data_IF_002973952275
#
_entry.id   IF_002973952275
#
_cell.length_a   1.000
_cell.length_b   1.000
_cell.length_c   1.000
_cell.angle_alpha   90.00
_cell.angle_beta   90.00
_cell.angle_gamma   90.00
#
_symmetry.space_group_name_H-M   'P 1'
#
loop_
_entity.id
_entity.type
_entity.pdbx_description
1 polymer ?
#
# COMPACT_ATOMS: atom_id res chain seq x y z
N UNK A 1 3.46 5.13 -37.90
CA UNK A 1 5.14 5.16 -37.62
C UNK A 1 5.26 4.97 -36.42
N UNK A 2 5.68 3.99 -35.78
CA UNK A 2 5.97 3.79 -34.22
C UNK A 2 6.59 3.28 -33.99
N UNK A 3 7.70 5.01 -33.27
CA UNK A 3 9.28 5.02 -32.51
C UNK A 3 9.16 4.15 -31.10
N UNK A 4 8.50 3.19 -31.01
CA UNK A 4 8.28 2.44 -29.31
C UNK A 4 8.89 1.16 -29.58
N UNK A 5 9.72 0.88 -31.23
CA UNK A 5 10.23 -0.63 -31.39
C UNK A 5 11.66 -1.05 -31.31
N UNK A 6 12.59 0.57 -30.64
CA UNK A 6 14.05 0.72 -29.99
C UNK A 6 14.23 0.17 -28.66
N UNK A 7 13.40 0.36 -28.03
CA UNK A 7 13.77 0.15 -26.30
C UNK A 7 13.90 -1.04 -25.82
N UNK A 8 13.02 -2.06 -26.50
CA UNK A 8 12.91 -3.40 -26.03
C UNK A 8 14.38 -4.14 -26.97
N UNK A 9 15.32 -3.36 -27.53
CA UNK A 9 16.47 -3.84 -28.36
C UNK A 9 17.36 -3.39 -27.50
N UNK A 10 17.42 -2.11 -26.87
CA UNK A 10 18.36 -1.63 -26.13
C UNK A 10 18.70 -1.90 -24.70
N UNK A 11 17.08 -2.58 -24.03
CA UNK A 11 17.69 -3.00 -22.49
C UNK A 11 18.71 -3.65 -22.36
N UNK A 12 18.93 -5.13 -23.24
CA UNK A 12 20.46 -5.99 -22.76
C UNK A 12 21.80 -5.18 -22.90
N UNK A 13 21.80 -4.15 -23.68
CA UNK A 13 22.67 -3.23 -23.55
C UNK A 13 22.89 -1.64 -22.30
N UNK A 14 21.60 -1.65 -21.82
CA UNK A 14 21.67 -0.95 -20.72
C UNK A 14 21.88 -1.75 -19.39
N UNK A 15 21.33 -2.60 -19.53
CA UNK A 15 21.36 -3.55 -18.25
C UNK A 15 23.06 -3.88 -17.86
N UNK A 16 23.33 -4.01 -19.10
CA UNK A 16 24.84 -4.42 -19.45
C UNK A 16 25.64 -3.36 -18.73
N UNK A 17 25.36 -2.04 -19.46
CA UNK A 17 25.85 -0.63 -18.82
C UNK A 17 26.16 -0.86 -17.25
N UNK A 18 24.58 -0.40 -17.13
CA UNK A 18 24.44 -0.46 -15.12
C UNK A 18 24.70 -1.35 -14.76
N UNK A 19 25.06 -2.90 -14.50
CA UNK A 19 25.97 -3.52 -14.12
C UNK A 19 27.35 -3.27 -13.91
N UNK A 20 27.81 -3.00 -15.47
CA UNK A 20 28.97 -2.73 -15.30
C UNK A 20 29.83 -1.50 -14.58
N UNK A 21 29.20 -0.39 -14.99
CA UNK A 21 29.42 0.33 -14.16
C UNK A 21 29.70 0.95 -13.09
N UNK A 22 31.04 1.83 -12.89
CA UNK A 22 31.33 1.99 -11.20
C UNK A 22 30.34 2.55 -10.35
N UNK A 23 30.35 2.55 -9.26
CA UNK A 23 29.51 3.40 -8.42
C UNK A 23 30.65 4.43 -8.02
N UNK A 24 30.34 5.70 -8.19
CA UNK A 24 31.37 6.93 -7.58
C UNK A 24 31.32 6.49 -6.21
N UNK A 25 30.62 6.32 -5.21
CA UNK A 25 30.60 6.03 -3.70
C UNK A 25 31.39 4.74 -3.04
N UNK A 26 31.06 3.46 -4.06
CA UNK A 26 31.04 2.34 -3.77
C UNK A 26 32.73 2.02 -4.35
N UNK A 27 32.97 2.70 -5.59
CA UNK A 27 34.33 2.23 -5.91
C UNK A 27 33.57 1.01 -6.65
N UNK A 28 32.70 -0.17 -6.64
CA UNK A 28 32.84 -0.86 -7.61
C UNK A 28 31.47 -1.53 -8.40
N UNK A 29 31.09 -1.99 -9.03
CA UNK A 29 30.30 -1.99 -10.39
C UNK A 29 29.32 -3.07 -9.42
N UNK A 30 27.64 -3.19 -9.74
CA UNK A 30 27.40 -4.20 -9.53
C UNK A 30 27.77 -5.89 -9.32
N UNK A 31 28.40 -5.51 -11.23
CA UNK A 31 28.76 -7.05 -11.12
C UNK A 31 30.04 -7.45 -10.54
N UNK A 32 30.95 -6.20 -10.16
CA UNK A 32 31.60 -6.65 -9.16
C UNK A 32 31.29 -7.00 -8.03
N UNK A 33 30.50 -6.69 -7.42
CA UNK A 33 29.70 -7.18 -5.72
C UNK A 33 29.24 -8.29 -6.05
N UNK A 34 28.28 -8.81 -7.11
CA UNK A 34 28.13 -10.00 -7.28
C UNK A 34 29.20 -11.52 -7.98
N UNK A 35 29.84 -11.27 -8.77
CA UNK A 35 30.52 -12.39 -9.27
C UNK A 35 32.37 -12.04 -9.03
N UNK A 36 33.07 -10.59 -8.07
CA UNK A 36 33.82 -10.73 -7.59
C UNK A 36 35.20 -9.95 -8.70
N UNK A 37 34.55 -9.36 -9.79
CA UNK A 37 35.52 -9.60 -10.70
C UNK A 37 34.84 -8.36 -11.71
N UNK A 38 35.89 -7.79 -12.26
CA UNK A 38 35.05 -6.33 -13.66
C UNK A 38 34.41 -7.48 -14.58
N UNK A 39 33.32 -6.91 -14.87
CA UNK A 39 33.12 -7.33 -16.19
C UNK A 39 33.95 -6.88 -17.39
N UNK A 40 34.08 -7.83 -18.34
CA UNK A 40 35.04 -7.67 -19.84
C UNK A 40 34.03 -7.10 -20.82
N UNK A 41 34.05 -5.24 -21.09
CA UNK A 41 33.82 -4.70 -21.95
C UNK A 41 34.38 -5.21 -23.00
N UNK A 42 33.32 -5.69 -23.69
CA UNK A 42 34.01 -6.71 -25.03
C UNK A 42 34.39 -5.92 -26.06
N UNK A 43 34.56 -4.68 -25.81
CA UNK A 43 35.00 -3.27 -27.51
C UNK A 43 36.60 -3.75 -27.61
N UNK A 44 37.18 -4.39 -26.94
CA UNK A 44 38.68 -5.11 -27.22
C UNK A 44 38.83 -6.51 -27.31
N UNK A 45 38.58 -7.14 -28.63
CA UNK A 45 38.54 -8.38 -28.80
C UNK A 45 40.06 -8.80 -29.03
N UNK A 46 41.14 -8.89 -27.64
CA UNK A 46 41.96 -9.57 -28.39
C UNK A 46 41.27 -11.08 -27.45
N UNK A 47 41.00 -12.20 -28.73
CA UNK A 47 40.97 -13.51 -28.19
C UNK A 47 41.91 -14.10 -27.37
N UNK A 48 42.63 -14.11 -26.72
CA UNK A 48 43.58 -14.64 -26.30
C UNK A 48 44.17 -14.13 -24.52
N UNK A 49 43.12 -13.64 -23.65
CA UNK A 49 42.80 -13.41 -22.46
C UNK A 49 41.98 -15.03 -21.90
N UNK A 50 42.71 -15.67 -22.11
CA UNK A 50 42.50 -17.27 -21.78
C UNK A 50 41.63 -16.57 -20.23
N UNK A 51 40.50 -17.98 -20.49
CA UNK A 51 40.01 -18.18 -19.10
C UNK A 51 40.55 -18.47 -18.07
N UNK A 52 41.62 -17.93 -17.63
CA UNK A 52 41.95 -18.37 -16.12
C UNK A 52 40.99 -17.80 -15.53
N UNK A 53 40.15 -19.00 -14.64
CA UNK A 53 39.59 -18.94 -13.66
C UNK A 53 40.59 -18.52 -12.81
N UNK A 54 40.06 -17.14 -11.80
CA UNK A 54 40.95 -16.92 -10.81
C UNK A 54 41.25 -17.82 -10.07
N UNK A 55 42.35 -18.39 -8.85
CA UNK A 55 42.48 -18.89 -7.91
C UNK A 55 41.43 -18.64 -7.43
N UNK A 56 40.26 -19.50 -6.46
CA UNK A 56 39.37 -19.40 -5.42
C UNK A 56 39.70 -18.53 -4.28
N UNK A 57 41.41 -19.04 -3.87
CA UNK A 57 41.32 -18.24 -2.89
C UNK A 57 41.34 -16.62 -3.29
N UNK A 58 42.21 -15.80 -4.55
CA UNK A 58 42.37 -14.48 -4.83
C UNK A 58 40.72 -14.11 -4.92
N UNK A 59 39.52 -15.06 -5.66
CA UNK A 59 38.50 -14.52 -5.58
C UNK A 59 37.80 -14.13 -4.27
N UNK A 60 37.49 -15.71 -3.32
CA UNK A 60 37.38 -15.11 -1.90
C UNK A 60 37.73 -14.18 -1.18
N UNK A 61 39.46 -13.83 -1.25
CA UNK A 61 39.70 -12.42 -0.90
C UNK A 61 39.34 -11.33 -1.10
N UNK A 62 39.36 -10.91 -2.94
CA UNK A 62 38.29 -10.00 -3.32
C UNK A 62 37.18 -10.13 -2.90
N UNK A 63 36.28 -10.67 -2.40
CA UNK A 63 34.78 -10.81 -2.05
C UNK A 63 34.57 -10.14 -0.65
N UNK A 64 35.31 -11.17 -0.16
CA UNK A 64 35.98 -10.23 1.55
C UNK A 64 36.03 -8.54 1.32
N UNK A 65 36.86 -8.41 0.80
CA UNK A 65 37.08 -6.90 0.67
C UNK A 65 36.51 -6.10 0.30
N UNK A 66 35.22 -6.45 -1.10
CA UNK A 66 34.58 -5.74 -1.69
C UNK A 66 33.47 -5.37 -0.10
N UNK A 67 33.10 -6.70 0.44
CA UNK A 67 31.82 -6.80 1.44
C UNK A 67 32.46 -5.45 2.70
N UNK A 68 33.72 -5.56 3.04
CA UNK A 68 34.40 -4.75 4.35
C UNK A 68 34.13 -3.18 3.59
N UNK A 69 34.52 -2.89 2.37
CA UNK A 69 33.98 -1.83 1.48
C UNK A 69 32.65 -1.28 1.87
N UNK A 70 31.81 -2.40 1.33
CA UNK A 70 30.61 -2.03 1.96
C UNK A 70 29.94 -1.55 2.89
N UNK A 71 30.53 -2.54 4.40
CA UNK A 71 30.33 -2.06 5.56
C UNK A 71 30.53 -0.63 6.03
N UNK A 72 32.03 -0.43 5.19
CA UNK A 72 32.47 0.64 5.67
C UNK A 72 31.11 2.20 4.99
N UNK A 73 31.01 2.04 4.10
CA UNK A 73 30.26 2.59 3.37
C UNK A 73 28.61 2.78 4.07
N UNK A 74 27.79 1.17 4.59
CA UNK A 74 27.17 1.38 5.34
C UNK A 74 26.96 2.74 6.54
N UNK A 75 28.43 2.13 7.53
CA UNK A 75 28.69 2.34 8.73
C UNK A 75 28.59 4.35 8.43
N UNK A 76 29.48 4.49 7.13
CA UNK A 76 29.16 6.25 7.16
C UNK A 76 27.98 6.79 6.53
N UNK A 77 27.26 6.10 5.92
CA UNK A 77 25.95 6.16 5.62
C UNK A 77 25.21 6.61 6.36
N UNK A 78 25.16 5.87 7.81
CA UNK A 78 24.80 5.50 8.91
C UNK A 78 25.15 6.66 9.73
N UNK A 79 26.25 7.10 9.92
CA UNK A 79 27.08 8.11 10.64
C UNK A 79 26.14 9.66 10.06
N UNK A 80 26.17 9.58 8.71
CA UNK A 80 25.65 10.90 7.91
C UNK A 80 24.34 11.37 8.01
N UNK A 81 23.41 9.88 8.50
CA UNK A 81 21.94 10.23 9.36
C UNK A 81 21.79 11.02 10.07
N UNK A 82 22.83 10.17 11.27
CA UNK A 82 23.18 10.77 12.58
C UNK A 82 23.21 12.38 12.89
N UNK A 83 24.36 12.81 11.77
CA UNK A 83 24.27 13.91 11.56
C UNK A 83 23.69 15.14 10.80
N UNK A 84 22.58 14.88 10.46
CA UNK A 84 21.17 15.72 9.87
C UNK A 84 20.28 16.39 11.03
N UNK A 85 20.94 15.44 12.07
CA UNK A 85 20.20 15.60 13.15
C UNK A 85 18.78 15.64 13.67
N UNK A 86 17.94 15.45 14.58
CA UNK A 86 16.75 14.67 14.56
C UNK A 86 16.12 14.89 13.72
N UNK A 87 15.34 14.09 13.21
CA UNK A 87 14.28 14.31 12.21
C UNK A 87 13.19 14.76 13.02
N UNK A 88 12.68 16.08 12.35
CA UNK A 88 12.19 16.86 13.04
C UNK A 88 10.48 15.93 13.92
N UNK A 89 10.37 16.32 14.80
CA UNK A 89 9.66 15.92 16.23
C UNK A 89 8.57 15.54 15.28
N UNK A 90 8.05 14.41 15.23
CA UNK A 90 6.88 13.79 14.18
C UNK A 90 6.03 13.66 15.65
N UNK A 91 4.44 13.66 15.18
CA UNK A 91 3.43 14.04 16.60
C UNK A 91 3.22 12.73 17.16
N UNK A 92 3.44 12.26 18.58
CA UNK A 92 3.50 11.00 19.05
C UNK A 92 2.07 10.05 18.85
N UNK A 93 2.22 9.81 17.74
CA UNK A 93 0.32 9.06 17.21
C UNK A 93 0.66 7.75 18.42
N UNK A 94 -0.37 7.37 18.83
CA UNK A 94 -0.53 6.44 19.57
C UNK A 94 -1.47 5.46 18.94
N UNK A 95 -1.63 3.98 18.91
CA UNK A 95 -2.70 3.17 19.21
C UNK A 95 -4.04 3.93 19.54
N UNK A 96 -5.29 4.10 18.75
CA UNK A 96 -6.15 4.40 19.22
C UNK A 96 -6.78 5.80 18.62
N UNK A 97 -5.83 6.94 18.42
CA UNK A 97 -5.78 7.84 17.68
C UNK A 97 -6.62 7.74 16.40
N UNK A 98 -7.01 9.27 15.87
CA UNK A 98 -7.74 9.41 14.73
C UNK A 98 -7.11 10.15 13.88
N UNK A 99 -6.87 9.36 12.99
CA UNK A 99 -6.00 10.01 12.11
C UNK A 99 -6.22 10.24 10.38
N UNK A 100 -5.85 11.19 9.42
CA UNK A 100 -5.98 11.80 8.50
C UNK A 100 -5.33 10.87 7.52
N UNK A 101 -5.58 9.82 5.89
CA UNK A 101 -4.26 9.68 5.29
C UNK A 101 -4.11 10.63 3.84
N UNK A 102 -2.96 10.97 3.88
CA UNK A 102 -2.71 11.84 2.25
C UNK A 102 -2.99 10.65 0.95
N UNK A 103 -3.52 11.18 0.42
CA UNK A 103 -4.51 10.34 -1.33
C UNK A 103 -2.72 9.96 -1.77
N UNK A 104 -2.43 9.09 -2.43
CA UNK A 104 -1.33 8.73 -3.27
C UNK A 104 -1.50 9.69 -4.68
N UNK A 105 -2.89 9.69 -5.36
CA UNK A 105 -2.97 10.45 -6.70
C UNK A 105 -3.54 11.66 -5.78
N UNK A 106 -2.88 13.14 -6.34
CA UNK A 106 -2.73 14.60 -5.79
C UNK A 106 -3.55 15.40 -6.93
N UNK A 107 -5.11 15.34 -6.89
CA UNK A 107 -5.96 16.21 -7.55
C UNK A 107 -6.38 17.26 -6.86
N UNK A 108 -6.19 18.54 -7.82
CA UNK A 108 -6.24 19.86 -7.29
C UNK A 108 -7.75 20.01 -5.82
N UNK A 109 -8.65 19.46 -6.06
CA UNK A 109 -9.90 19.22 -5.01
C UNK A 109 -9.82 18.12 -3.97
N UNK A 110 -8.91 16.95 -4.05
CA UNK A 110 -8.83 16.09 -3.08
C UNK A 110 -7.96 16.64 -2.04
N UNK A 111 -8.94 16.29 -0.85
CA UNK A 111 -8.55 16.32 0.78
C UNK A 111 -7.44 15.75 1.24
N UNK A 112 -7.60 15.44 2.41
CA UNK A 112 -6.69 13.78 3.25
C UNK A 112 -8.23 12.90 3.28
N UNK A 113 -7.76 11.98 3.37
CA UNK A 113 -8.90 10.80 3.17
C UNK A 113 -9.22 10.40 4.46
N UNK A 114 -10.62 10.26 5.05
CA UNK A 114 -10.32 9.51 6.52
C UNK A 114 -11.35 10.87 7.47
N UNK A 115 -11.51 10.41 8.72
CA UNK A 115 -10.48 9.93 9.59
C UNK A 115 -10.66 8.92 9.68
N UNK A 116 -9.72 7.94 10.09
CA UNK A 116 -9.18 6.58 10.56
C UNK A 116 -9.05 6.41 11.62
N UNK A 117 -9.25 4.68 12.38
CA UNK A 117 -8.18 5.06 13.75
C UNK A 117 -7.55 4.00 13.51
N UNK A 118 -6.13 4.51 14.45
CA UNK A 118 -5.15 3.49 14.29
C UNK A 118 -4.97 2.63 15.29
N UNK A 119 -4.68 1.10 14.76
CA UNK A 119 -4.77 0.18 15.80
C UNK A 119 -3.73 -0.49 16.08
N UNK A 120 -2.69 -0.50 15.29
CA UNK A 120 -1.00 -0.89 15.52
C UNK A 120 0.22 -0.25 14.86
N UNK A 121 0.87 0.55 15.68
CA UNK A 121 2.47 1.14 15.16
C UNK A 121 3.16 0.11 15.07
N UNK A 122 3.62 -0.32 13.88
CA UNK A 122 5.00 -1.18 13.59
C UNK A 122 6.26 -0.12 13.84
N UNK A 123 7.55 -1.17 13.87
CA UNK A 123 8.96 -0.47 13.97
C UNK A 123 9.42 -0.21 12.72
N UNK A 124 8.65 -0.71 11.71
CA UNK A 124 9.72 0.23 10.18
C UNK A 124 8.38 1.34 9.63
N UNK A 125 7.84 2.29 10.80
CA UNK A 125 7.26 3.41 10.32
C UNK A 125 5.87 3.06 9.28
N UNK A 126 5.33 1.72 9.82
CA UNK A 126 4.20 1.40 9.10
C UNK A 126 3.31 1.45 10.05
N UNK A 127 2.34 2.19 9.64
CA UNK A 127 0.79 1.68 10.75
C UNK A 127 0.10 1.18 10.43
N UNK A 128 -0.90 0.08 10.93
CA UNK A 128 -1.97 -0.52 10.81
C UNK A 128 -3.38 0.73 11.19
N UNK A 129 -4.01 0.95 10.10
CA UNK A 129 -5.48 1.88 10.45
C UNK A 129 -6.41 1.57 10.04
N UNK A 130 -7.63 1.22 10.70
CA UNK A 130 -8.97 0.95 10.57
C UNK A 130 -9.64 2.00 10.40
N UNK A 131 -11.10 1.44 8.66
CA UNK A 131 -11.92 2.32 8.87
C UNK A 131 -12.81 2.47 10.03
N UNK A 132 -13.31 3.72 9.84
CA UNK A 132 -14.25 4.10 10.88
C UNK A 132 -15.94 3.33 10.87
N UNK A 133 -16.42 3.01 9.27
CA UNK A 133 -17.61 2.58 8.60
C UNK A 133 -17.29 1.20 9.25
N UNK A 134 -16.21 -0.07 8.43
CA UNK A 134 -16.58 -1.36 7.90
C UNK A 134 -15.21 -2.27 9.18
N UNK A 135 -14.25 -1.73 10.17
CA UNK A 135 -13.63 -1.64 10.31
C UNK A 135 -12.65 -2.39 9.82
N UNK A 136 -11.72 -2.26 8.31
CA UNK A 136 -11.39 -2.79 7.63
C UNK A 136 -10.40 -2.22 7.92
N UNK A 137 -8.92 -2.33 7.65
CA UNK A 137 -7.70 -2.43 7.96
C UNK A 137 -6.84 -2.24 6.50
N UNK A 138 -5.97 -1.05 6.77
CA UNK A 138 -4.62 -0.62 5.29
C UNK A 138 -4.29 -0.76 6.42
N UNK A 139 -2.77 -1.00 5.55
CA UNK A 139 -1.31 -0.54 5.77
C UNK A 139 -0.85 0.70 5.47
N UNK A 140 0.02 1.98 5.69
CA UNK A 140 0.09 3.05 5.25
C UNK A 140 1.45 3.41 5.79
N UNK A 141 2.20 3.80 5.78
CA UNK A 141 3.39 4.92 6.07
C UNK A 141 3.35 5.57 7.19
N UNK A 142 3.87 6.07 7.61
CA UNK A 142 3.67 7.62 9.40
C UNK A 142 3.84 8.67 8.17
N UNK A 143 4.78 9.25 7.33
CA UNK A 143 4.88 10.51 6.44
C UNK A 143 4.09 10.71 5.86
N UNK A 144 2.64 9.87 5.52
CA UNK A 144 1.38 9.92 4.64
C UNK A 144 0.34 10.03 5.68
N UNK A 145 0.67 10.43 6.84
CA UNK A 145 -0.50 9.99 8.25
C UNK A 145 -0.53 11.55 8.39
N UNK A 146 -1.71 12.08 8.41
CA UNK A 146 -2.20 13.78 9.61
C UNK A 146 -2.85 13.35 10.81
N UNK A 147 -2.50 13.95 12.02
CA UNK A 147 -3.48 13.57 12.90
C UNK A 147 -5.24 14.08 12.75
N UNK A 148 -5.49 14.20 13.07
CA UNK A 148 -7.23 14.29 13.50
C UNK A 148 -6.93 15.27 14.28
N UNK A 149 -7.64 16.57 14.21
CA UNK A 149 -8.28 17.38 15.24
C UNK A 149 -8.93 16.71 16.75
N UNK A 150 -9.38 17.49 17.83
CA UNK A 150 -9.92 16.62 18.85
C UNK A 150 -11.64 16.53 18.10
N UNK A 151 -12.12 15.83 17.37
CA UNK A 151 -12.97 15.58 16.80
C UNK A 151 -14.02 14.38 17.54
N UNK A 152 -15.21 14.49 17.84
CA UNK A 152 -16.02 13.49 18.63
C UNK A 152 -16.54 12.30 17.37
N UNK A 153 -16.46 11.38 18.20
CA UNK A 153 -15.81 9.77 17.35
C UNK A 153 -17.18 9.99 16.25
N UNK A 154 -18.54 10.81 16.54
CA UNK A 154 -19.60 10.55 15.89
C UNK A 154 -19.69 11.17 14.64
N UNK A 155 -18.81 12.29 14.60
CA UNK A 155 -18.86 13.52 13.96
C UNK A 155 -17.98 13.00 12.75
N UNK A 156 -16.58 12.55 13.00
CA UNK A 156 -15.54 11.74 12.44
C UNK A 156 -15.97 10.87 11.98
N UNK A 157 -17.71 9.80 12.35
CA UNK A 157 -17.90 8.89 11.45
C UNK A 157 -18.61 9.52 10.22
N UNK A 158 -19.24 10.65 10.57
CA UNK A 158 -19.75 11.40 9.44
C UNK A 158 -18.74 11.90 8.72
N UNK A 159 -17.89 12.29 8.69
CA UNK A 159 -16.95 12.90 8.01
C UNK A 159 -16.24 11.21 6.58
N UNK A 160 -15.97 10.78 7.71
CA UNK A 160 -15.46 8.86 6.84
C UNK A 160 -16.69 8.89 5.89
N UNK A 161 -17.78 8.64 6.43
CA UNK A 161 -19.17 8.69 5.38
C UNK A 161 -19.20 9.51 4.20
N UNK A 162 -18.79 10.44 3.97
CA UNK A 162 -18.83 11.56 3.41
C UNK A 162 -17.83 11.37 2.13
N UNK A 163 -16.33 10.92 3.03
CA UNK A 163 -15.69 10.93 2.14
C UNK A 163 -15.90 9.31 1.07
N UNK A 164 -16.32 8.54 2.05
CA UNK A 164 -16.92 7.05 0.71
C UNK A 164 -17.87 7.19 0.12
N UNK A 165 -18.52 8.33 -0.14
CA UNK A 165 -20.29 8.66 -0.35
C UNK A 165 -21.21 7.92 0.11
N UNK A 166 -20.88 7.30 1.52
CA UNK A 166 -21.87 5.91 2.04
C UNK A 166 -22.81 6.97 3.34
N UNK A 167 -23.73 6.33 3.36
CA UNK A 167 -24.93 6.73 4.55
C UNK A 167 -24.59 6.30 6.12
N UNK A 168 -24.88 6.54 6.75
CA UNK A 168 -24.88 5.86 8.17
C UNK A 168 -26.55 5.29 8.07
N UNK A 169 -26.47 3.70 9.11
CA UNK A 169 -27.83 3.75 9.11
C UNK A 169 -27.79 3.47 10.55
N UNK A 170 -28.96 4.14 10.92
CA UNK A 170 -29.35 4.30 12.15
C UNK A 170 -30.02 2.70 13.17
N UNK A 171 -31.03 2.61 12.14
CA UNK A 171 -31.98 1.19 12.65
C UNK A 171 -32.19 0.73 11.26
N UNK A 172 -32.74 -0.52 11.56
CA UNK A 172 -33.41 -1.44 10.26
C UNK A 172 -34.33 -1.84 10.93
N UNK A 173 -35.23 -1.31 10.37
CA UNK A 173 -37.25 -1.25 11.04
C UNK A 173 -37.90 -2.53 10.66
N UNK A 174 -37.52 -2.67 9.33
CA UNK A 174 -38.64 -4.32 8.91
C UNK A 174 -37.44 -5.03 8.13
N UNK A 175 -37.70 -6.08 7.55
CA UNK A 175 -37.34 -7.03 6.50
C UNK A 175 -38.40 -7.69 5.56
N UNK A 176 -38.04 -7.83 3.94
CA UNK A 176 -38.70 -8.15 3.65
C UNK A 176 -38.13 -9.56 3.18
N UNK A 177 -38.38 -10.85 3.45
CA UNK A 177 -38.12 -11.99 2.97
C UNK A 177 -38.18 -12.76 1.52
N UNK A 178 -38.71 -12.06 0.98
CA UNK A 178 -39.33 -12.32 -0.51
C UNK A 178 -38.16 -12.09 -1.66
N UNK A 179 -38.21 -10.69 -1.21
CA UNK A 179 -37.41 -9.44 -1.96
C UNK A 179 -36.05 -9.18 -1.51
N UNK A 180 -35.58 -9.59 -0.47
CA UNK A 180 -34.63 -9.92 0.78
C UNK A 180 -34.32 -8.11 0.61
N UNK A 181 -35.36 -6.99 0.79
CA UNK A 181 -35.13 -6.23 1.15
C UNK A 181 -34.58 -5.70 2.97
N UNK A 182 -34.38 -4.62 2.85
CA UNK A 182 -34.69 -3.96 4.72
C UNK A 182 -34.86 -2.60 4.64
N UNK A 183 -36.04 -2.71 5.18
CA UNK A 183 -36.20 -0.86 5.66
C UNK A 183 -35.14 -0.29 6.87
N UNK A 184 -34.73 0.58 6.02
CA UNK A 184 -33.40 1.03 6.97
C UNK A 184 -33.93 2.56 7.10
N UNK A 185 -33.67 3.30 8.61
CA UNK A 185 -33.74 3.95 9.09
C UNK A 185 -32.54 4.52 8.78
N UNK A 186 -32.23 6.06 8.63
CA UNK A 186 -30.74 6.86 7.88
C UNK A 186 -30.56 7.56 9.16
N UNK A 187 -28.60 7.91 9.63
CA UNK A 187 -28.75 8.65 10.67
C UNK A 187 -28.85 10.38 10.25
N UNK A 188 -29.46 10.88 11.09
CA UNK A 188 -29.66 12.30 10.13
C UNK A 188 -31.01 12.51 9.37
N UNK A 189 -31.40 11.73 9.10
CA UNK A 189 -33.24 11.71 7.82
C UNK A 189 -33.99 11.13 8.37
N UNK A 190 -35.37 12.20 8.17
CA UNK A 190 -36.31 11.85 8.62
C UNK A 190 -37.36 10.63 7.67
N UNK A 191 -36.58 10.03 6.45
CA UNK A 191 -36.97 9.25 6.05
C UNK A 191 -36.44 7.89 5.63
N UNK A 192 -36.99 7.18 5.33
CA UNK A 192 -36.82 5.63 5.58
C UNK A 192 -37.03 5.06 3.86
N UNK A 193 -36.02 4.23 3.59
CA UNK A 193 -35.97 3.60 2.57
C UNK A 193 -35.59 1.87 2.53
N UNK A 194 -36.29 1.46 1.29
CA UNK A 194 -36.34 -0.04 1.48
C UNK A 194 -35.29 -0.23 0.27
N UNK A 195 -33.94 -0.88 1.28
CA UNK A 195 -32.78 -1.57 0.15
C UNK A 195 -32.41 -3.13 0.12
N UNK A 196 -31.97 -3.21 -0.87
CA UNK A 196 -31.06 -4.25 -1.13
C UNK A 196 -30.59 -5.40 -0.22
N UNK A 197 -30.90 -6.46 0.29
CA UNK A 197 -29.67 -6.84 1.32
C UNK A 197 -28.27 -7.65 0.02
N UNK A 198 -27.24 -7.20 0.55
CA UNK A 198 -26.47 -7.18 -0.57
C UNK A 198 -24.83 -7.58 0.25
N UNK A 199 -23.57 -8.58 -0.31
CA UNK A 199 -22.64 -8.96 0.47
C UNK A 199 -22.54 -8.01 1.10
N UNK A 200 -22.00 -6.59 0.83
CA UNK A 200 -21.46 -5.32 0.77
C UNK A 200 -22.05 -4.66 2.28
N UNK A 201 -23.73 -4.43 2.50
CA UNK A 201 -24.12 -3.57 3.39
C UNK A 201 -24.21 -5.02 4.30
N UNK A 202 -24.37 -5.67 4.32
CA UNK A 202 -24.40 -7.27 5.16
C UNK A 202 -23.69 -7.56 6.46
N UNK A 203 -22.40 -6.42 6.51
CA UNK A 203 -21.19 -6.19 7.20
C UNK A 203 -21.05 -5.28 8.11
N UNK A 204 -22.05 -4.57 7.34
CA UNK A 204 -22.69 -3.11 8.35
C UNK A 204 -23.10 -3.13 9.66
N UNK A 205 -22.65 -2.98 10.79
CA UNK A 205 -22.92 -3.28 12.31
C UNK A 205 -24.39 -3.06 12.74
N UNK A 206 -25.01 -2.56 12.85
CA UNK A 206 -26.47 -2.40 12.58
C UNK A 206 -27.66 -3.42 11.69
N UNK A 207 -27.29 -3.61 10.30
CA UNK A 207 -27.71 -4.31 9.62
C UNK A 207 -27.37 -6.22 10.05
N UNK A 208 -26.04 -6.01 10.68
CA UNK A 208 -25.17 -7.53 10.94
C UNK A 208 -25.96 -7.93 12.26
N UNK A 209 -26.13 -7.09 13.34
CA UNK A 209 -26.77 -7.41 14.84
C UNK A 209 -28.48 -7.66 14.42
N UNK A 210 -29.26 -7.03 13.70
CA UNK A 210 -30.45 -7.50 12.97
C UNK A 210 -30.41 -8.90 12.44
N UNK A 211 -29.65 -8.71 11.57
CA UNK A 211 -29.84 -10.51 10.98
C UNK A 211 -29.28 -11.20 11.74
N UNK A 212 -28.37 -11.17 12.78
CA UNK A 212 -28.38 -12.07 13.81
C UNK A 212 -29.30 -12.43 14.86
N UNK A 213 -30.41 -11.32 15.26
CA UNK A 213 -31.17 -11.01 16.43
C UNK A 213 -32.42 -12.40 15.78
N UNK A 214 -32.92 -11.91 14.38
CA UNK A 214 -33.50 -12.43 13.46
C UNK A 214 -33.49 -13.80 13.13
N UNK A 215 -32.24 -14.30 13.31
CA UNK A 215 -31.54 -15.71 12.45
C UNK A 215 -31.64 -15.70 11.05
N UNK A 216 -31.25 -14.50 10.34
CA UNK A 216 -31.69 -14.70 8.97
C UNK A 216 -30.55 -15.25 8.22
N UNK A 217 -31.08 -16.49 7.43
CA UNK A 217 -29.92 -16.63 6.66
C UNK A 217 -29.71 -16.08 5.18
N UNK A 218 -29.23 -15.16 5.46
CA UNK A 218 -28.81 -14.60 3.60
C UNK A 218 -28.11 -15.56 2.74
N UNK A 219 -28.68 -15.46 1.65
CA UNK A 219 -28.11 -16.76 0.94
C UNK A 219 -27.44 -15.47 -0.30
N UNK A 220 -26.28 -15.36 -0.81
CA UNK A 220 -26.12 -14.40 -2.11
C UNK A 220 -27.33 -14.93 -3.50
N UNK A 221 -28.13 -13.64 -4.07
CA UNK A 221 -28.23 -14.10 -5.04
C UNK A 221 -27.37 -13.95 -6.04
N UNK A 222 -27.32 -15.17 -6.59
CA UNK A 222 -26.54 -15.23 -7.52
C UNK A 222 -26.81 -14.19 -9.23
N UNK A 223 -25.73 -13.09 -9.05
CA UNK A 223 -25.92 -11.88 -10.44
C UNK A 223 -26.28 -12.41 -11.44
N UNK A 224 -25.99 -14.07 -11.84
CA UNK A 224 -25.99 -14.11 -13.47
C UNK A 224 -27.57 -14.54 -13.87
N UNK A 225 -28.63 -14.65 -13.47
CA UNK A 225 -29.85 -14.54 -13.97
C UNK A 225 -30.93 -13.14 -14.26
N UNK A 226 -30.44 -12.06 -13.83
CA UNK A 226 -31.06 -10.68 -14.23
C UNK A 226 -31.10 -10.39 -15.59
N UNK A 227 -30.66 -11.22 -16.07
CA UNK A 227 -30.67 -11.12 -17.72
C UNK A 227 -30.94 -11.61 -18.90
N UNK A 228 -32.14 -12.59 -18.38
CA UNK A 228 -32.89 -13.03 -19.65
C UNK A 228 -34.35 -13.31 -19.11
N UNK A 229 -34.99 -11.90 -19.09
CA UNK A 229 -36.73 -11.77 -19.55
C UNK A 229 -37.03 -10.43 -19.35
N UNK A 230 -36.14 -9.31 -20.17
CA UNK A 230 -37.22 -8.75 -21.46
C UNK A 230 -36.56 -8.60 -22.52
N UNK A 231 -37.20 -9.94 -23.58
CA UNK A 231 -37.55 -9.67 -24.83
C UNK A 231 -38.26 -11.13 -25.20
N UNK A 232 -39.48 -10.84 -25.02
CA UNK A 232 -40.87 -11.58 -25.76
C UNK A 232 -42.35 -10.16 -25.83
#
# INVERSE_FOLDING_TARGET
>A
MDGYGEWSQLLPFVQHILNTSTHTKLGVSPHEVVYGRRAEIGLVRNQQAALERPDIAQYLDRLAHVQDNLDKVITQCNKREERLGPAPTRPAIRSGDLVFIKPAVKHKLHGLLGPFKVHAIHSNNAVEVASLLNDERQFTHLDKIALCPDISLELARQYAASDDERYIVEQVLEHNTRDHTLLIKWEGYTQTTWEPLTRDNAKVGPISDYLRQHRIRWKPLNTSERGRSRMS
#
